data_IF_720063597766
#
_entry.id   IF_720063597766
#
_cell.length_a   1.000
_cell.length_b   1.000
_cell.length_c   1.000
_cell.angle_alpha   90.00
_cell.angle_beta   90.00
_cell.angle_gamma   90.00
#
_symmetry.space_group_name_H-M   'P 1'
#
loop_
_entity.id
_entity.type
_entity.pdbx_description
1 polymer ?
#
# COMPACT_ATOMS: atom_id res chain seq x y z
N UNK A 1 -47.94 -11.43 -9.94
CA UNK A 1 -47.42 -12.93 -10.40
C UNK A 1 -47.95 -13.69 -8.81
N UNK A 2 -49.15 -14.27 -8.98
CA UNK A 2 -49.74 -14.97 -7.71
C UNK A 2 -48.35 -15.91 -7.85
N UNK A 3 -48.14 -16.01 -6.27
CA UNK A 3 -46.87 -16.71 -5.89
C UNK A 3 -47.79 -18.48 -5.43
N UNK A 4 -46.91 -19.04 -6.72
CA UNK A 4 -47.43 -20.79 -6.58
C UNK A 4 -46.98 -21.45 -5.44
N UNK A 5 -47.54 -21.62 -4.41
CA UNK A 5 -47.34 -22.27 -2.60
C UNK A 5 -47.71 -23.69 -2.53
N UNK A 6 -46.59 -24.11 -2.59
CA UNK A 6 -46.81 -25.90 -2.05
C UNK A 6 -46.62 -26.37 -0.72
N UNK A 7 -47.51 -27.10 -0.55
CA UNK A 7 -47.82 -27.57 1.10
C UNK A 7 -46.80 -28.90 1.54
N UNK A 8 -46.02 -28.46 2.39
CA UNK A 8 -45.27 -29.48 3.38
C UNK A 8 -45.95 -30.19 4.30
N UNK A 9 -45.86 -31.28 4.64
CA UNK A 9 -46.20 -31.70 6.05
C UNK A 9 -44.66 -31.36 6.79
N UNK A 10 -44.69 -31.56 8.05
CA UNK A 10 -42.73 -31.44 8.21
C UNK A 10 -43.48 -31.87 10.23
N UNK A 11 -42.87 -32.88 10.76
CA UNK A 11 -42.50 -33.19 12.27
C UNK A 11 -41.88 -31.64 12.67
N UNK A 12 -41.99 -31.04 13.84
CA UNK A 12 -41.66 -30.27 14.49
C UNK A 12 -41.85 -30.20 16.10
N UNK A 13 -40.85 -30.23 16.79
CA UNK A 13 -41.21 -29.92 18.22
C UNK A 13 -42.67 -28.95 18.79
N UNK A 14 -42.99 -29.42 19.54
CA UNK A 14 -44.52 -28.69 19.98
C UNK A 14 -43.40 -27.23 21.07
N UNK A 15 -42.98 -27.05 21.35
CA UNK A 15 -42.16 -25.57 21.93
C UNK A 15 -41.85 -24.87 20.22
N UNK A 16 -41.31 -25.59 19.17
CA UNK A 16 -40.83 -24.46 18.47
C UNK A 16 -42.40 -24.16 17.47
N UNK A 17 -43.00 -24.66 17.43
CA UNK A 17 -43.95 -24.41 16.93
C UNK A 17 -45.52 -23.27 17.41
N UNK A 18 -44.87 -23.15 19.18
CA UNK A 18 -45.54 -22.55 19.77
C UNK A 18 -44.74 -21.62 19.72
N UNK A 19 -43.57 -21.24 19.36
CA UNK A 19 -42.82 -20.26 19.22
C UNK A 19 -42.74 -19.39 17.88
N UNK A 20 -43.34 -20.05 16.86
CA UNK A 20 -43.71 -19.75 15.32
C UNK A 20 -44.93 -19.39 16.23
N UNK A 21 -46.18 -19.62 16.60
CA UNK A 21 -47.77 -18.97 16.77
C UNK A 21 -47.47 -17.68 17.38
N UNK A 22 -46.57 -18.11 18.59
CA UNK A 22 -46.78 -17.32 19.43
C UNK A 22 -45.97 -15.69 18.94
N UNK A 23 -45.51 -15.75 17.81
CA UNK A 23 -44.14 -14.37 17.39
C UNK A 23 -44.64 -14.02 15.97
N UNK A 24 -45.15 -14.95 14.93
CA UNK A 24 -45.49 -14.56 13.56
C UNK A 24 -46.24 -13.08 13.41
N UNK A 25 -47.23 -12.57 14.61
CA UNK A 25 -48.21 -11.62 14.67
C UNK A 25 -46.92 -10.95 14.95
N UNK A 26 -46.27 -10.38 15.75
CA UNK A 26 -45.32 -9.81 16.93
C UNK A 26 -44.10 -9.59 15.94
N UNK A 27 -43.72 -10.31 15.15
CA UNK A 27 -42.77 -9.79 14.14
C UNK A 27 -43.87 -9.45 12.37
N UNK A 28 -44.95 -8.76 12.71
CA UNK A 28 -45.54 -8.47 11.09
C UNK A 28 -45.79 -9.28 10.44
N UNK A 29 -45.70 -10.39 10.48
CA UNK A 29 -46.30 -11.65 9.34
C UNK A 29 -47.67 -11.87 8.96
N UNK A 30 -47.63 -12.32 8.32
CA UNK A 30 -49.44 -12.52 8.20
C UNK A 30 -49.95 -14.02 8.57
N UNK A 31 -49.59 -14.84 8.72
CA UNK A 31 -49.27 -15.88 8.89
C UNK A 31 -48.34 -16.77 9.35
N UNK A 32 -48.13 -17.82 10.20
CA UNK A 32 -47.53 -19.25 9.90
C UNK A 32 -46.11 -19.10 9.14
N UNK A 33 -46.69 -19.44 8.24
CA UNK A 33 -45.92 -20.35 6.85
C UNK A 33 -45.21 -18.86 5.89
N UNK A 34 -45.64 -17.62 6.02
CA UNK A 34 -44.63 -16.34 5.67
C UNK A 34 -43.52 -16.31 7.00
N UNK A 35 -43.86 -16.47 8.37
CA UNK A 35 -42.65 -16.93 9.15
C UNK A 35 -41.66 -17.44 8.91
N UNK A 36 -42.19 -18.83 8.57
CA UNK A 36 -41.32 -19.76 8.21
C UNK A 36 -40.64 -19.41 6.76
N UNK A 37 -41.36 -19.55 5.90
CA UNK A 37 -40.27 -19.10 4.74
C UNK A 37 -39.39 -17.92 5.24
N UNK A 38 -39.41 -16.68 5.73
CA UNK A 38 -38.72 -15.55 6.11
C UNK A 38 -37.58 -16.57 6.81
N UNK A 39 -37.86 -17.32 8.12
CA UNK A 39 -36.46 -17.83 8.95
C UNK A 39 -35.94 -18.83 7.96
N UNK A 40 -36.52 -19.58 6.64
CA UNK A 40 -35.40 -20.32 6.26
C UNK A 40 -34.58 -19.86 5.02
N UNK A 41 -35.30 -18.26 4.43
CA UNK A 41 -34.73 -17.94 3.63
C UNK A 41 -33.40 -17.06 4.01
N UNK A 42 -33.83 -16.44 5.72
CA UNK A 42 -32.92 -15.66 6.42
C UNK A 42 -31.22 -17.05 7.26
N UNK A 43 -31.99 -17.63 7.44
CA UNK A 43 -30.89 -19.25 7.89
C UNK A 43 -29.73 -19.45 6.37
N UNK A 44 -30.57 -19.73 5.44
CA UNK A 44 -29.71 -20.25 4.35
C UNK A 44 -28.70 -18.89 3.65
N UNK A 45 -29.29 -17.54 3.80
CA UNK A 45 -28.57 -16.64 3.27
C UNK A 45 -27.72 -16.38 4.24
N UNK A 46 -27.72 -16.06 5.48
CA UNK A 46 -26.87 -15.92 6.46
C UNK A 46 -25.64 -17.33 6.32
N UNK A 47 -25.44 -18.41 6.31
CA UNK A 47 -24.95 -19.24 6.19
C UNK A 47 -24.13 -19.24 4.60
N UNK A 48 -24.98 -18.80 3.99
CA UNK A 48 -24.01 -18.60 2.07
C UNK A 48 -22.89 -17.49 2.45
N UNK A 49 -23.39 -16.38 2.87
CA UNK A 49 -22.24 -15.16 3.87
C UNK A 49 -21.68 -15.28 4.31
N UNK A 50 -22.02 -16.16 5.30
CA UNK A 50 -20.19 -16.45 6.13
C UNK A 50 -19.33 -17.18 5.47
N UNK A 51 -19.84 -18.48 4.70
CA UNK A 51 -18.90 -18.94 3.41
C UNK A 51 -18.07 -17.98 2.60
N UNK A 52 -19.23 -17.39 2.27
CA UNK A 52 -18.90 -15.91 1.30
C UNK A 52 -17.69 -14.60 1.50
N UNK A 53 -17.94 -14.53 2.62
CA UNK A 53 -17.22 -13.82 4.08
C UNK A 53 -15.77 -14.31 3.54
N UNK A 54 -15.67 -15.60 4.32
CA UNK A 54 -14.74 -16.48 4.68
C UNK A 54 -14.10 -16.50 3.07
N UNK A 55 -14.21 -16.97 2.36
CA UNK A 55 -13.72 -16.95 1.23
C UNK A 55 -13.03 -15.61 0.12
N UNK A 56 -14.07 -14.51 0.38
CA UNK A 56 -13.67 -13.02 -0.23
C UNK A 56 -11.98 -12.34 0.99
N UNK A 57 -12.39 -12.54 1.83
CA UNK A 57 -11.34 -12.35 2.94
C UNK A 57 -9.94 -12.97 3.02
N UNK A 58 -10.36 -14.12 2.73
CA UNK A 58 -8.77 -14.94 2.39
C UNK A 58 -8.48 -14.58 1.21
N UNK A 59 -9.08 -14.47 -0.11
CA UNK A 59 -8.65 -13.84 -1.54
C UNK A 59 -8.43 -12.29 -1.39
N UNK A 60 -8.71 -11.08 -0.41
CA UNK A 60 -8.23 -10.04 -0.35
C UNK A 60 -7.19 -10.11 0.23
N UNK A 61 -7.02 -10.82 1.10
CA UNK A 61 -5.18 -11.13 2.08
C UNK A 61 -4.50 -11.55 0.95
N UNK A 62 -4.73 -12.47 0.09
CA UNK A 62 -3.50 -13.19 -0.99
C UNK A 62 -3.58 -12.03 -1.85
N UNK A 63 -4.48 -11.35 -2.18
CA UNK A 63 -3.99 -10.38 -3.56
C UNK A 63 -3.03 -9.14 -2.69
N UNK A 64 -3.68 -8.97 -1.78
CA UNK A 64 -2.87 -7.86 -0.88
C UNK A 64 -1.35 -7.43 -0.74
N UNK A 65 -0.95 -9.56 -0.43
CA UNK A 65 0.05 -9.52 0.13
C UNK A 65 0.82 -9.98 -1.48
N UNK A 66 0.17 -10.04 -2.55
CA UNK A 66 0.77 -10.36 -4.06
C UNK A 66 1.40 -9.03 -4.22
N UNK A 67 0.63 -7.89 -4.03
CA UNK A 67 0.92 -6.66 -4.37
C UNK A 67 1.62 -6.06 -3.88
N UNK A 68 1.36 -6.19 -2.83
CA UNK A 68 2.54 -5.39 -1.50
C UNK A 68 3.91 -6.13 -1.69
N UNK A 69 3.94 -7.79 -2.03
CA UNK A 69 5.37 -8.05 -2.60
C UNK A 69 6.22 -7.37 -4.28
N UNK A 70 5.00 -7.80 -4.95
CA UNK A 70 5.52 -6.90 -6.11
C UNK A 70 5.50 -5.36 -6.12
N UNK A 71 5.71 -4.90 -5.41
CA UNK A 71 5.62 -3.17 -5.38
C UNK A 71 7.17 -3.30 -4.54
N UNK A 72 7.44 -4.42 -3.38
CA UNK A 72 8.79 -4.49 -2.73
C UNK A 72 9.90 -5.19 -3.71
N UNK A 73 9.58 -5.98 -4.27
CA UNK A 73 10.09 -6.25 -5.37
C UNK A 73 11.06 -4.96 -6.13
N UNK A 74 9.71 -4.14 -6.98
CA UNK A 74 9.71 -3.58 -7.61
C UNK A 74 10.68 -1.83 -7.23
N UNK A 75 10.49 -1.72 -6.13
CA UNK A 75 11.06 -0.72 -5.42
C UNK A 75 12.99 -1.05 -5.13
N UNK A 76 12.74 -2.31 -4.93
CA UNK A 76 14.31 -2.78 -4.21
C UNK A 76 14.94 -2.79 -5.84
N UNK A 77 14.24 -3.17 -6.58
CA UNK A 77 14.75 -3.17 -8.32
C UNK A 77 15.16 -1.83 -8.49
N UNK A 78 14.59 -0.47 -7.96
CA UNK A 78 14.21 0.66 -8.62
C UNK A 78 15.31 1.70 -7.99
N UNK A 79 15.58 1.33 -6.56
CA UNK A 79 16.26 1.71 -5.61
C UNK A 79 17.84 1.02 -5.65
N UNK A 80 18.15 -0.41 -6.18
CA UNK A 80 19.48 -0.52 -6.42
C UNK A 80 19.68 0.28 -8.20
N UNK A 81 19.03 0.75 -9.19
CA UNK A 81 19.17 1.14 -10.52
C UNK A 81 19.78 2.49 -9.85
N UNK A 82 18.60 3.14 -9.08
CA UNK A 82 19.54 4.99 -8.24
C UNK A 82 20.62 4.98 -8.06
N UNK A 83 21.04 3.37 -7.04
CA UNK A 83 22.28 3.71 -6.42
C UNK A 83 23.30 3.86 -7.62
N UNK A 84 23.44 2.69 -8.34
CA UNK A 84 24.00 2.54 -9.40
C UNK A 84 24.24 3.91 -10.46
N UNK A 85 23.67 4.86 -10.65
CA UNK A 85 23.34 5.85 -11.65
C UNK A 85 24.27 6.73 -10.20
N UNK A 86 24.10 6.75 -8.78
CA UNK A 86 24.64 7.62 -7.77
C UNK A 86 25.85 7.83 -7.62
N UNK A 87 26.18 5.80 -8.04
CA UNK A 87 28.30 5.75 -7.79
C UNK A 87 28.39 6.23 -8.44
N UNK A 88 27.96 6.22 -10.19
CA UNK A 88 28.39 6.51 -11.26
C UNK A 88 29.04 7.94 -11.18
N UNK A 89 27.85 8.46 -11.02
CA UNK A 89 27.90 10.52 -10.63
C UNK A 89 29.33 10.61 -9.46
N UNK A 90 29.32 9.81 -8.82
CA UNK A 90 30.48 9.53 -7.98
C UNK A 90 31.67 9.81 -8.35
N UNK A 91 31.79 8.66 -9.05
CA UNK A 91 32.95 8.15 -9.44
C UNK A 91 33.68 9.48 -10.94
N UNK A 92 32.64 9.55 -11.25
CA UNK A 92 32.60 10.76 -12.40
C UNK A 92 33.08 12.11 -11.81
N UNK A 93 32.53 11.90 -10.73
CA UNK A 93 32.96 13.79 -9.58
C UNK A 93 34.48 13.69 -9.22
N UNK A 94 34.68 12.15 -8.60
CA UNK A 94 36.23 12.33 -8.16
C UNK A 94 37.10 11.68 -9.41
N UNK A 95 36.72 11.81 -10.74
CA UNK A 95 37.68 11.96 -11.86
C UNK A 95 38.19 13.20 -12.14
N UNK A 96 37.27 14.24 -12.18
CA UNK A 96 37.41 15.73 -12.27
C UNK A 96 37.92 16.66 -11.35
N UNK A 97 37.59 16.29 -9.86
CA UNK A 97 37.28 17.11 -8.59
C UNK A 97 38.60 15.96 -7.96
N UNK A 98 39.44 16.75 -7.13
CA UNK A 98 40.12 16.20 -6.45
C UNK A 98 39.79 16.61 -4.54
N UNK A 99 38.49 15.95 -4.55
CA UNK A 99 37.96 16.72 -3.24
C UNK A 99 38.22 15.73 -2.05
N UNK A 100 38.74 16.41 -0.98
CA UNK A 100 39.08 15.89 0.64
C UNK A 100 37.96 15.42 0.98
N UNK A 101 38.20 13.91 1.90
CA UNK A 101 37.30 13.51 2.39
C UNK A 101 36.48 14.38 3.14
N UNK A 102 37.13 15.46 4.33
CA UNK A 102 36.45 16.42 5.19
C UNK A 102 35.58 17.41 4.49
N UNK A 103 36.01 18.23 2.89
CA UNK A 103 35.15 18.84 2.03
C UNK A 103 33.94 17.64 1.87
N UNK A 104 34.15 16.57 1.34
CA UNK A 104 33.09 15.51 1.32
C UNK A 104 31.94 15.66 2.23
N UNK A 105 32.33 15.22 3.90
CA UNK A 105 31.39 15.08 4.90
C UNK A 105 30.86 16.41 5.11
N UNK A 106 31.60 17.62 4.84
CA UNK A 106 30.56 18.94 4.86
C UNK A 106 30.00 19.21 4.59
N UNK A 107 29.77 18.83 2.80
CA UNK A 107 28.95 18.79 1.78
C UNK A 107 27.53 17.81 1.54
N UNK A 108 28.02 16.89 2.48
CA UNK A 108 27.08 15.91 2.52
C UNK A 108 26.16 16.39 4.00
N UNK A 109 26.61 17.34 4.93
CA UNK A 109 25.95 17.39 6.03
C UNK A 109 24.60 18.96 5.76
N UNK A 110 25.83 19.40 4.83
CA UNK A 110 24.91 20.77 4.18
C UNK A 110 23.84 20.28 3.62
N UNK A 111 23.72 18.99 2.45
CA UNK A 111 23.01 18.89 1.56
C UNK A 111 22.15 17.63 2.72
N UNK A 112 22.00 17.21 3.81
CA UNK A 112 20.80 16.59 4.78
C UNK A 112 20.02 17.71 5.00
N UNK A 113 21.04 18.78 5.55
CA UNK A 113 20.07 20.06 6.39
C UNK A 113 19.44 20.84 5.20
N UNK A 114 19.33 21.07 4.29
CA UNK A 114 18.71 21.46 3.08
C UNK A 114 17.71 20.88 2.59
N UNK A 115 18.23 19.09 2.38
CA UNK A 115 16.44 18.24 2.14
C UNK A 115 15.47 18.29 3.37
N UNK A 116 16.31 18.34 4.57
CA UNK A 116 15.29 18.30 5.35
C UNK A 116 14.49 19.57 5.75
N UNK A 117 15.32 20.76 5.33
CA UNK A 117 14.43 22.27 5.36
C UNK A 117 13.47 22.54 4.04
N UNK A 118 13.74 21.45 3.08
CA UNK A 118 13.35 21.57 1.88
C UNK A 118 12.01 20.25 1.47
N UNK A 119 11.63 19.94 2.45
CA UNK A 119 10.76 18.04 2.79
C UNK A 119 11.27 17.87 1.31
N UNK A 120 12.36 16.85 1.30
CA UNK A 120 12.89 16.45 0.07
C UNK A 120 12.83 16.82 -1.29
N UNK A 121 12.39 18.07 -1.34
CA UNK A 121 12.49 18.59 -3.10
C UNK A 121 13.50 20.19 -2.96
N UNK A 122 14.85 20.04 -3.72
CA UNK A 122 15.93 20.92 -3.86
C UNK A 122 15.71 21.45 -5.62
N UNK A 123 15.64 22.27 -5.41
CA UNK A 123 15.83 22.97 -7.29
C UNK A 123 17.35 23.63 -7.34
N UNK A 124 17.57 23.75 -8.46
CA UNK A 124 19.31 24.21 -8.77
C UNK A 124 19.18 26.07 -8.92
N UNK A 125 17.69 26.03 -8.81
CA UNK A 125 18.37 27.64 -8.13
C UNK A 125 18.17 27.30 -6.44
N UNK A 126 17.63 27.00 -5.93
CA UNK A 126 17.80 26.86 -4.40
C UNK A 126 19.26 26.30 -4.37
N UNK A 127 20.17 25.58 -4.55
CA UNK A 127 21.37 25.01 -4.60
C UNK A 127 22.51 25.99 -5.25
N UNK A 128 22.18 26.66 -6.08
CA UNK A 128 23.09 27.65 -6.41
C UNK A 128 23.48 29.10 -5.42
N UNK A 129 22.33 29.20 -4.38
CA UNK A 129 22.56 30.18 -3.57
C UNK A 129 22.85 29.69 -2.47
N UNK A 130 23.26 28.25 -2.26
CA UNK A 130 24.29 27.35 -1.00
C UNK A 130 25.41 26.76 -1.37
N UNK A 131 26.27 27.58 -2.57
CA UNK A 131 27.43 27.11 -3.15
C UNK A 131 28.44 26.49 -1.95
N UNK A 132 29.34 25.46 -1.77
CA UNK A 132 30.06 25.37 -0.66
C UNK A 132 31.54 25.53 -1.46
N UNK A 133 32.05 26.60 -1.23
CA UNK A 133 33.81 26.91 -2.03
C UNK A 133 34.16 25.75 -1.80
N UNK A 134 34.37 24.75 -2.61
CA UNK A 134 35.41 23.53 -3.29
C UNK A 134 36.64 24.16 -3.35
N UNK A 135 37.90 23.64 -2.62
CA UNK A 135 39.33 23.84 -3.62
C UNK A 135 39.75 23.05 -4.15
N UNK A 136 39.31 23.31 -5.48
CA UNK A 136 39.88 23.10 -6.56
C UNK A 136 41.29 23.78 -6.74
N UNK A 137 42.22 22.22 -6.60
CA UNK A 137 43.63 22.78 -7.23
C UNK A 137 42.74 23.15 -8.85
N UNK A 138 44.05 24.03 -9.36
CA UNK A 138 43.90 24.52 -10.96
C UNK A 138 45.33 23.75 -10.74
N UNK A 139 44.89 22.80 -11.91
CA UNK A 139 46.10 21.71 -13.15
C UNK A 139 46.42 22.95 -14.12
N UNK A 140 46.95 24.06 -13.44
CA UNK A 140 47.51 25.11 -14.73
C UNK A 140 49.05 23.83 -14.36
N UNK A 141 48.62 23.54 -14.88
CA UNK A 141 50.61 23.05 -15.59
C UNK A 141 51.05 23.66 -16.50
N UNK A 142 51.84 24.77 -15.46
CA UNK A 142 52.59 25.86 -16.42
C UNK A 142 53.11 25.56 -17.59
N UNK A 143 52.80 26.44 -19.16
CA UNK A 143 52.89 26.52 -20.23
C UNK A 143 54.83 26.65 -20.18
N UNK A 144 55.59 25.41 -20.23
CA UNK A 144 56.84 25.42 -19.86
C UNK A 144 57.40 25.93 -21.02
N UNK A 145 57.31 27.24 -21.31
CA UNK A 145 58.17 27.93 -22.63
C UNK A 145 60.00 28.25 -22.10
N UNK A 146 60.25 27.10 -22.83
CA UNK A 146 61.59 27.26 -22.92
C UNK A 146 62.64 26.09 -22.86
N UNK A 147 63.39 25.18 -23.81
CA UNK A 147 64.48 26.03 -24.93
C UNK A 147 64.30 24.76 -26.08
#
# INVERSE_FOLDING_TARGET
>A
MERKTEKITVSLPPEVIRLADQNWEKFDFKNRSELIDAAIREYISRDLLKEFTGELSRFYQKIERSEIKHLEEYLAKLSYKIAVEIAQMHLLMASITDISKQDARDLRAKAVALVNESKGYISLETTRKHKVPLQLEDDMEAEDDGW
#
